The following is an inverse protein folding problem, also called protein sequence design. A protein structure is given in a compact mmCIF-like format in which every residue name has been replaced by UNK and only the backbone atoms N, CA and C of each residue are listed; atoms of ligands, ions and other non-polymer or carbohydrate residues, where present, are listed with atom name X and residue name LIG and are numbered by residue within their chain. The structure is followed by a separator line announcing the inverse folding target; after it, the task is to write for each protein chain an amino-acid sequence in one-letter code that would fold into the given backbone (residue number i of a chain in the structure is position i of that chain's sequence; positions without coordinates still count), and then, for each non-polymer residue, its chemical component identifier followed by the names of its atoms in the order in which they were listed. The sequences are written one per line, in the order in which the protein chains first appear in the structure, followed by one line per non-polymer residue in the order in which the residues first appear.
data_IF_667641516636
#
_entry.id   IF_667641516636
#
_cell.length_a   1.000
_cell.length_b   1.000
_cell.length_c   1.000
_cell.angle_alpha   90.00
_cell.angle_beta   90.00
_cell.angle_gamma   90.00
#
_symmetry.space_group_name_H-M   'P 1'
#
loop_
_entity.id
_entity.type
_entity.pdbx_description
1 polymer ?
#
# COMPACT_ATOMS: atom_id res chain seq x y z
N UNK A 1 -19.31 -7.89 -11.64
CA UNK A 1 -18.15 -8.39 -10.75
C UNK A 1 -17.00 -7.77 -10.60
N UNK A 2 -16.59 -6.72 -9.68
CA UNK A 2 -15.37 -5.99 -9.46
C UNK A 2 -14.09 -7.41 -9.16
N UNK A 3 -13.25 -7.39 -10.58
CA UNK A 3 -12.45 -7.84 -9.97
C UNK A 3 -10.82 -7.34 -9.62
N UNK A 4 -10.70 -7.90 -8.31
CA UNK A 4 -10.01 -6.99 -7.40
C UNK A 4 -8.47 -7.80 -7.91
N UNK A 5 -7.58 -7.34 -8.59
CA UNK A 5 -6.44 -7.75 -9.47
C UNK A 5 -4.90 -7.65 -8.37
N UNK A 6 -5.16 -6.70 -7.23
CA UNK A 6 -4.33 -6.50 -6.09
C UNK A 6 -4.87 -6.35 -5.12
N UNK A 7 -4.71 -6.74 -4.18
CA UNK A 7 -5.44 -6.61 -2.29
C UNK A 7 -4.19 -6.63 -1.27
N UNK A 8 -4.18 -5.82 -0.67
CA UNK A 8 -3.63 -5.38 0.44
C UNK A 8 -3.92 -5.60 1.62
N UNK A 9 -3.93 -6.33 2.75
CA UNK A 9 -4.84 -6.91 3.65
C UNK A 9 -4.08 -6.69 4.92
N UNK A 10 -4.78 -5.75 5.99
CA UNK A 10 -3.73 -5.32 7.11
C UNK A 10 -2.39 -5.22 7.16
N UNK A 11 -1.33 -4.86 6.26
CA UNK A 11 -0.14 -5.17 5.61
C UNK A 11 0.45 -3.92 7.30
N UNK A 12 1.78 -4.62 7.81
CA UNK A 12 2.51 -3.68 8.80
C UNK A 12 3.86 -4.02 8.16
N UNK A 13 4.32 -3.00 8.19
CA UNK A 13 6.29 -2.92 7.36
C UNK A 13 7.10 -2.32 8.34
N UNK A 14 7.63 -3.21 9.25
CA UNK A 14 8.83 -2.05 10.05
C UNK A 14 10.64 -2.63 9.50
N UNK A 15 11.07 -1.45 9.99
CA UNK A 15 12.85 -1.62 9.22
C UNK A 15 13.41 -0.88 10.54
N UNK A 16 13.89 -2.01 11.26
CA UNK A 16 14.32 -1.55 12.75
C UNK A 16 13.34 -1.43 13.53
N UNK A 17 13.70 0.30 14.12
CA UNK A 17 12.92 0.64 14.91
C UNK A 17 11.47 1.62 13.87
N UNK A 18 11.71 1.86 13.01
CA UNK A 18 11.01 2.44 12.35
C UNK A 18 9.80 2.32 11.72
N UNK A 19 8.36 2.39 11.68
CA UNK A 19 7.42 1.46 11.26
C UNK A 19 7.03 1.98 10.01
N UNK A 20 7.54 1.83 9.04
CA UNK A 20 7.26 2.70 7.94
C UNK A 20 5.83 2.38 6.85
N UNK A 21 5.21 1.23 7.26
CA UNK A 21 4.15 0.87 7.08
C UNK A 21 2.94 0.37 8.32
N UNK A 22 1.74 0.76 8.26
CA UNK A 22 0.95 0.41 9.88
C UNK A 22 -0.18 0.24 9.31
N UNK A 23 -0.88 -1.43 8.83
CA UNK A 23 -1.86 -1.91 9.02
C UNK A 23 -2.48 -1.44 8.00
N UNK A 24 -1.77 -1.22 6.39
CA UNK A 24 -2.21 -0.69 5.23
C UNK A 24 -3.46 -1.54 4.66
N UNK A 25 -4.39 -0.88 3.95
CA UNK A 25 -5.59 -2.19 3.45
C UNK A 25 -5.63 -1.44 2.12
N UNK A 26 -5.78 -1.60 1.38
CA UNK A 26 -5.70 -1.51 0.09
C UNK A 26 -6.34 -2.47 -1.31
N UNK A 27 -7.08 -2.39 -2.11
CA UNK A 27 -8.30 -3.16 -3.22
C UNK A 27 -8.19 -2.35 -4.81
N UNK A 28 -7.05 -2.81 -5.32
CA UNK A 28 -7.23 -2.28 -7.04
C UNK A 28 -7.61 -3.29 -8.17
N UNK A 29 -8.78 -2.78 -8.32
CA UNK A 29 -9.41 -3.22 -9.58
C UNK A 29 -9.02 -3.56 -10.94
N UNK A 30 -9.50 -4.59 -11.95
CA UNK A 30 -9.14 -4.70 -12.52
C UNK A 30 -9.16 -3.60 -13.86
N UNK A 31 -8.27 -2.92 -14.92
CA UNK A 31 -8.57 -1.71 -15.56
C UNK A 31 -8.18 -0.31 -14.22
N UNK A 32 -8.06 -0.31 -13.13
CA UNK A 32 -7.64 0.87 -12.70
C UNK A 32 -6.39 1.56 -12.83
N UNK A 33 -6.74 2.92 -13.00
CA UNK A 33 -5.83 3.82 -12.63
C UNK A 33 -5.04 3.77 -11.18
N UNK A 34 -4.23 3.57 -10.35
CA UNK A 34 -3.83 3.50 -8.79
C UNK A 34 -2.67 4.50 -8.85
N UNK A 35 -2.94 5.67 -7.90
CA UNK A 35 -1.48 6.56 -7.39
C UNK A 35 -2.06 6.59 -6.43
N UNK A 36 -0.39 6.57 -5.46
CA UNK A 36 0.09 6.31 -4.22
C UNK A 36 1.01 7.91 -3.80
N UNK A 37 -0.16 9.06 -3.39
CA UNK A 37 0.32 10.52 -3.22
C UNK A 37 0.63 10.27 -1.31
N UNK A 38 1.85 11.71 -0.81
CA UNK A 38 1.84 11.54 0.25
C UNK A 38 3.26 12.17 0.29
N UNK A 39 3.67 13.04 1.59
CA UNK A 39 5.09 13.61 1.73
C UNK A 39 5.98 12.94 1.55
N UNK A 40 7.10 13.21 1.78
CA UNK A 40 8.66 12.59 1.77
C UNK A 40 8.92 11.41 3.00
N UNK A 41 8.89 9.93 2.92
CA UNK A 41 9.20 9.24 3.89
C UNK A 41 7.93 8.76 4.47
N UNK A 42 6.71 9.37 3.75
CA UNK A 42 5.10 8.39 4.30
C UNK A 42 5.09 7.06 3.93
N UNK A 43 6.37 6.26 3.63
CA UNK A 43 5.79 4.80 3.17
C UNK A 43 5.60 4.73 1.96
N UNK A 44 5.44 5.51 0.83
CA UNK A 44 4.89 5.32 -0.16
C UNK A 44 5.83 3.62 -1.19
N UNK A 45 6.91 4.17 -0.88
CA UNK A 45 7.88 3.28 -1.78
C UNK A 45 7.90 2.10 -1.25
N UNK A 46 7.61 2.27 0.10
CA UNK A 46 7.39 0.40 0.88
C UNK A 46 6.33 -0.36 0.59
N UNK A 47 5.34 0.21 0.59
CA UNK A 47 3.84 -0.52 0.31
C UNK A 47 3.86 -0.93 -1.27
N UNK A 48 4.86 -0.36 -2.09
CA UNK A 48 4.96 -0.58 -3.68
C UNK A 48 5.75 -1.75 -3.80
N UNK A 49 6.72 -1.52 -3.32
CA UNK A 49 7.46 -3.17 -3.16
C UNK A 49 7.71 -4.11 -2.39
#
# INVERSE_FOLDING_TARGET
MSDVIISINNVTKDFGNVRAVNNANLDVLKGEFFSLLGPSGCGKTTLLR
#
